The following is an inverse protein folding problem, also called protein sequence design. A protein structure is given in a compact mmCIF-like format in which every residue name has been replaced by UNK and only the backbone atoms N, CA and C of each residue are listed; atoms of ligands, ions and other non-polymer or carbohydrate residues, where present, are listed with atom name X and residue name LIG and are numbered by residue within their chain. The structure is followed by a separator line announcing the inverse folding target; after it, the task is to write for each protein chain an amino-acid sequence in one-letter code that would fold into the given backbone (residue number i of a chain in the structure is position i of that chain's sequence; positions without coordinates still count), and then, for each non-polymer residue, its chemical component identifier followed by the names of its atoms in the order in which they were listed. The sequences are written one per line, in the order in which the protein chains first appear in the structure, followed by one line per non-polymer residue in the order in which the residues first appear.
data_IF_711899731239
#
_entry.id   IF_711899731239
#
_cell.length_a   1.000
_cell.length_b   1.000
_cell.length_c   1.000
_cell.angle_alpha   90.00
_cell.angle_beta   90.00
_cell.angle_gamma   90.00
#
_symmetry.space_group_name_H-M   'P 1'
#
loop_
_entity.id
_entity.type
_entity.pdbx_description
1 polymer ?
#
# COMPACT_ATOMS: atom_id res chain seq x y z
N UNK A 1 11.63 -6.30 4.24
CA UNK A 1 10.77 -6.86 3.96
C UNK A 1 10.96 -7.50 2.43
N UNK A 2 11.22 -6.70 0.97
CA UNK A 2 10.68 -7.20 -0.50
C UNK A 2 11.74 -7.54 -0.30
N UNK A 3 13.04 -7.36 0.11
CA UNK A 3 14.64 -8.00 -0.11
C UNK A 3 14.51 -9.76 0.66
N UNK A 4 14.08 -9.47 1.38
CA UNK A 4 14.03 -11.16 2.09
C UNK A 4 13.29 -11.79 1.31
N UNK A 5 11.86 -11.65 0.20
CA UNK A 5 11.17 -12.05 -0.32
C UNK A 5 11.71 -12.65 -1.76
N UNK A 6 12.47 -11.45 -2.33
CA UNK A 6 13.58 -11.67 -3.43
C UNK A 6 14.29 -13.11 -3.02
N UNK A 7 15.32 -12.72 -2.07
CA UNK A 7 15.98 -13.89 -1.82
C UNK A 7 15.32 -15.13 -1.42
N UNK A 8 14.14 -15.15 -0.87
CA UNK A 8 13.65 -16.21 -0.79
C UNK A 8 13.20 -16.95 -2.01
N UNK A 9 12.55 -15.74 -2.90
CA UNK A 9 12.01 -16.36 -4.22
C UNK A 9 13.27 -17.19 -5.42
N UNK A 10 14.39 -16.50 -5.39
CA UNK A 10 16.11 -16.75 -6.10
C UNK A 10 16.22 -18.65 -5.13
N UNK A 11 15.94 -18.52 -4.26
CA UNK A 11 16.18 -20.57 -3.86
C UNK A 11 15.15 -21.02 -3.90
N UNK A 12 14.64 -20.39 -4.84
CA UNK A 12 13.09 -22.39 -5.19
C UNK A 12 13.60 -22.03 -6.94
N UNK A 13 13.43 -23.12 -7.68
CA UNK A 13 13.96 -23.18 -8.60
C UNK A 13 12.90 -23.27 -10.05
N UNK A 14 12.83 -22.67 -10.71
CA UNK A 14 11.83 -22.39 -11.90
C UNK A 14 10.98 -20.92 -11.64
N UNK A 15 10.90 -20.20 -10.45
CA UNK A 15 10.19 -18.79 -10.13
C UNK A 15 11.28 -17.97 -10.77
N UNK A 16 10.02 -17.25 -11.53
CA UNK A 16 10.93 -16.24 -12.08
C UNK A 16 10.01 -15.04 -11.67
N UNK A 17 9.42 -14.89 -10.70
CA UNK A 17 8.45 -13.80 -9.90
C UNK A 17 8.04 -13.90 -8.50
N UNK A 18 8.06 -12.34 -7.87
CA UNK A 18 8.52 -12.57 -6.49
C UNK A 18 7.15 -11.44 -6.21
N UNK A 19 6.98 -11.58 -5.02
CA UNK A 19 5.53 -10.76 -4.74
C UNK A 19 6.23 -9.53 -4.18
N UNK A 20 5.32 -8.57 -4.54
CA UNK A 20 6.21 -6.88 -4.74
C UNK A 20 5.24 -6.15 -3.26
N UNK A 21 6.09 -5.87 -2.94
CA UNK A 21 5.45 -5.32 -1.26
C UNK A 21 4.81 -3.69 -1.67
N UNK A 22 5.07 -2.89 -2.24
CA UNK A 22 5.17 -1.51 -2.67
C UNK A 22 5.18 -1.49 -4.31
N UNK A 23 4.15 -1.62 -5.24
CA UNK A 23 4.50 -1.68 -6.34
C UNK A 23 4.90 0.04 -6.98
N UNK A 24 6.23 0.53 -7.54
CA UNK A 24 6.31 1.17 -7.93
C UNK A 24 6.86 2.29 -6.78
N UNK A 25 7.45 1.69 -5.58
CA UNK A 25 7.27 2.58 -4.28
C UNK A 25 5.54 3.20 -4.12
N UNK A 26 4.35 3.29 -5.01
CA UNK A 26 3.70 3.94 -4.94
C UNK A 26 2.55 4.58 -3.48
N UNK A 27 2.70 3.32 -2.72
CA UNK A 27 1.85 3.78 -1.38
C UNK A 27 2.81 4.53 -0.43
N UNK A 28 4.22 4.58 -0.19
CA UNK A 28 5.54 5.48 0.07
C UNK A 28 5.47 7.08 -0.65
N UNK A 29 4.97 6.87 -1.99
CA UNK A 29 5.46 8.16 -2.00
C UNK A 29 3.69 8.87 -2.16
N UNK A 30 3.11 8.60 -2.15
CA UNK A 30 1.50 9.26 -1.71
C UNK A 30 1.42 9.49 -0.37
N UNK A 31 1.89 8.69 0.59
CA UNK A 31 2.38 8.83 2.49
C UNK A 31 3.20 10.27 2.30
N UNK A 32 4.35 10.28 1.88
CA UNK A 32 5.60 11.29 1.81
C UNK A 32 4.82 12.76 1.38
N UNK A 33 3.93 12.49 0.30
CA UNK A 33 2.79 13.61 -0.42
C UNK A 33 1.63 13.67 -0.49
N UNK A 34 0.83 13.59 0.81
CA UNK A 34 -0.49 13.51 0.83
C UNK A 34 -0.90 14.51 1.22
N UNK A 35 -1.82 14.77 0.55
CA UNK A 35 -2.47 16.66 0.74
C UNK A 35 -3.69 16.34 1.81
N UNK A 36 -4.14 15.32 1.83
CA UNK A 36 -5.25 14.78 3.35
C UNK A 36 -4.83 13.70 4.21
N UNK A 37 -5.74 13.99 4.98
CA UNK A 37 -5.64 12.56 6.09
C UNK A 37 -6.56 11.78 5.65
N UNK A 38 -6.92 11.73 4.99
CA UNK A 38 -7.76 10.27 3.86
C UNK A 38 -7.00 9.97 3.06
N UNK A 39 -5.74 10.68 2.36
CA UNK A 39 -4.84 10.34 1.46
C UNK A 39 -3.53 9.46 1.95
N UNK A 40 -3.50 9.99 3.19
CA UNK A 40 -2.22 9.29 4.23
C UNK A 40 -3.38 7.74 4.37
N UNK A 41 -4.66 8.08 4.89
CA UNK A 41 -5.24 6.73 5.88
C UNK A 41 -5.25 5.82 4.94
N UNK A 42 -5.56 5.82 3.43
CA UNK A 42 -5.84 4.98 2.17
C UNK A 42 -4.04 4.40 1.62
N UNK A 43 -3.17 5.20 1.86
CA UNK A 43 -1.93 4.91 1.42
C UNK A 43 -1.20 3.79 2.44
N UNK A 44 -1.39 4.02 3.93
CA UNK A 44 -1.26 3.53 4.80
C UNK A 44 -2.25 1.91 5.32
N UNK A 45 -3.21 2.21 4.93
CA UNK A 45 -4.13 1.03 4.89
C UNK A 45 -3.75 -0.36 3.96
N UNK A 46 -3.59 0.38 2.49
CA UNK A 46 -3.22 -0.40 1.27
C UNK A 46 -1.51 -0.82 1.93
N UNK A 47 -0.71 0.30 1.93
CA UNK A 47 1.00 -0.42 2.55
C UNK A 47 0.64 -1.41 3.63
N UNK A 48 0.24 -1.35 4.44
CA UNK A 48 -0.23 -2.36 5.97
C UNK A 48 -0.72 -3.61 5.44
N UNK A 49 -2.01 -3.43 4.17
CA UNK A 49 -2.27 -5.10 3.96
C UNK A 49 -1.18 -5.50 3.08
N UNK A 50 -0.46 -4.95 2.07
CA UNK A 50 0.69 -5.49 1.40
C UNK A 50 2.25 -5.85 2.41
N UNK A 51 2.15 -5.75 3.93
CA UNK A 51 3.42 -6.12 4.55
C UNK A 51 2.37 -7.02 5.08
N UNK A 52 1.34 -7.53 5.72
CA UNK A 52 0.57 -8.53 5.81
C UNK A 52 0.53 -9.90 4.86
N UNK A 53 0.26 -9.35 3.65
CA UNK A 53 0.45 -9.97 2.58
C UNK A 53 1.95 -10.57 2.48
N UNK A 54 2.76 -10.00 2.61
CA UNK A 54 4.05 -10.54 2.25
C UNK A 54 4.75 -11.27 3.26
N UNK A 55 3.96 -11.26 4.46
CA UNK A 55 4.51 -12.52 5.43
C UNK A 55 3.66 -13.58 4.90
N UNK A 56 2.84 -13.46 4.46
CA UNK A 56 2.20 -14.88 4.18
C UNK A 56 2.63 -15.47 2.69
N UNK A 57 2.89 -14.58 1.73
CA UNK A 57 3.99 -15.00 0.59
C UNK A 57 5.19 -15.63 1.43
N UNK A 58 6.19 -15.41 2.36
CA UNK A 58 7.39 -15.39 2.39
C UNK A 58 6.80 -16.84 3.44
N UNK A 59 5.94 -17.36 4.20
CA UNK A 59 5.86 -18.41 4.69
C UNK A 59 5.24 -19.56 3.45
N UNK A 60 4.69 -19.26 2.44
CA UNK A 60 4.36 -20.21 1.31
C UNK A 60 5.88 -20.47 0.52
N UNK A 61 6.76 -19.45 0.38
CA UNK A 61 8.36 -19.51 -0.10
C UNK A 61 8.94 -20.84 0.52
N UNK A 62 8.86 -20.18 1.98
CA UNK A 62 8.96 -22.00 2.78
C UNK A 62 8.80 -22.77 2.54
N UNK A 63 6.89 -23.17 2.82
CA UNK A 63 6.42 -24.12 2.13
C UNK A 63 6.97 -24.97 1.16
N UNK A 64 6.98 -24.09 -0.16
CA UNK A 64 7.57 -24.40 -1.19
C UNK A 64 8.91 -24.71 -1.34
N UNK A 65 9.84 -24.09 -0.62
CA UNK A 65 11.01 -24.63 -0.64
C UNK A 65 11.72 -26.46 0.25
N UNK A 66 10.42 -26.26 1.32
CA UNK A 66 10.33 -27.75 1.85
C UNK A 66 9.18 -28.46 1.48
N UNK A 67 8.79 -28.21 0.35
CA UNK A 67 8.10 -29.37 -0.32
C UNK A 67 8.94 -30.24 -1.32
N UNK A 68 8.78 -31.76 -0.93
CA UNK A 68 9.61 -32.71 -1.72
C UNK A 68 8.31 -33.37 -2.64
N UNK A 69 6.90 -33.14 -3.03
CA UNK A 69 6.41 -33.33 -3.88
C UNK A 69 5.71 -32.31 -4.32
N UNK A 70 5.28 -32.61 -5.75
CA UNK A 70 4.75 -31.80 -6.77
C UNK A 70 2.99 -31.29 -6.26
N UNK A 71 2.63 -32.47 -5.37
CA UNK A 71 1.23 -31.73 -4.91
C UNK A 71 1.51 -30.98 -3.42
N UNK A 72 2.13 -30.79 -3.22
CA UNK A 72 3.11 -30.14 -2.02
C UNK A 72 3.17 -28.26 -2.08
N UNK A 73 3.64 -28.34 -3.80
CA UNK A 73 3.62 -26.79 -4.53
C UNK A 73 2.22 -25.88 -4.63
N UNK A 74 1.53 -27.16 -4.81
CA UNK A 74 0.19 -26.15 -5.79
C UNK A 74 -0.95 -26.21 -4.89
N UNK A 75 -0.55 -26.02 -3.08
CA UNK A 75 -2.13 -25.89 -2.38
C UNK A 75 -1.83 -23.87 -1.99
N UNK A 76 -1.78 -23.35 -2.92
CA UNK A 76 -2.73 -22.31 -1.83
C UNK A 76 -3.01 -20.81 -3.44
N UNK A 77 -4.71 -20.84 -3.28
CA UNK A 77 -5.38 -20.17 -3.64
C UNK A 77 -4.68 -18.99 -4.45
N UNK A 78 -5.63 -18.27 -5.65
CA UNK A 78 -5.38 -17.14 -6.01
C UNK A 78 -4.11 -15.62 -5.71
N UNK A 79 -2.92 -16.17 -6.31
CA UNK A 79 -1.71 -15.14 -6.78
C UNK A 79 -2.46 -14.24 -7.49
N UNK A 80 -2.80 -12.75 -7.48
CA UNK A 80 -3.85 -11.95 -8.11
C UNK A 80 -2.61 -11.97 -9.29
N UNK A 81 -3.02 -11.97 -10.60
CA UNK A 81 -2.80 -12.34 -12.10
C UNK A 81 -1.71 -11.43 -11.82
N UNK A 82 -0.34 -11.83 -12.21
CA UNK A 82 0.86 -10.82 -12.77
C UNK A 82 0.76 -9.92 -13.56
N UNK A 83 -0.45 -9.80 -14.71
CA UNK A 83 -0.90 -9.25 -15.48
C UNK A 83 -1.38 -7.55 -15.17
N UNK A 84 -1.76 -7.54 -13.97
CA UNK A 84 -2.66 -6.44 -12.96
C UNK A 84 -1.65 -5.47 -12.68
N UNK A 85 -0.46 -6.17 -12.70
CA UNK A 85 0.71 -5.35 -12.29
C UNK A 85 1.48 -4.79 -13.81
N UNK A 86 1.12 -5.40 -14.78
CA UNK A 86 2.08 -5.09 -16.34
C UNK A 86 1.30 -3.96 -16.62
N UNK A 87 0.37 -3.70 -16.73
CA UNK A 87 -0.73 -2.10 -16.70
C UNK A 87 -0.71 -1.36 -15.78
N UNK A 88 0.44 -1.25 -14.79
CA UNK A 88 0.53 -0.51 -14.24
C UNK A 88 0.61 1.11 -14.87
N UNK A 89 0.23 1.90 -14.29
CA UNK A 89 -0.02 3.59 -15.10
C UNK A 89 1.46 4.10 -14.94
N UNK A 90 2.33 4.08 -15.85
CA UNK A 90 3.85 4.87 -15.73
C UNK A 90 3.83 6.35 -15.47
N UNK A 91 2.78 6.64 -16.15
CA UNK A 91 2.92 8.49 -16.08
C UNK A 91 1.78 9.11 -15.70
N UNK A 92 1.58 8.62 -14.61
CA UNK A 92 -0.15 9.28 -13.53
C UNK A 92 0.70 9.46 -12.42
N UNK A 93 0.03 9.85 -11.64
CA UNK A 93 0.27 10.62 -10.25
C UNK A 93 0.50 9.18 -9.21
N UNK A 94 1.20 9.52 -8.37
CA UNK A 94 0.96 8.69 -7.29
C UNK A 94 -0.45 8.26 -6.71
N UNK A 95 -1.16 9.19 -6.29
CA UNK A 95 -2.42 8.72 -6.05
C UNK A 95 -3.07 8.06 -7.19
N UNK A 96 -2.83 8.56 -8.28
CA UNK A 96 -4.29 7.56 -8.92
C UNK A 96 -3.12 6.42 -9.11
N UNK A 97 -2.12 6.11 -9.21
CA UNK A 97 -1.03 4.85 -9.28
C UNK A 97 -2.31 3.73 -7.85
N UNK A 98 -2.32 4.76 -6.70
CA UNK A 98 -3.04 4.54 -5.83
C UNK A 98 -4.24 3.78 -5.72
N UNK A 99 -4.81 4.78 -6.71
CA UNK A 99 -6.56 3.86 -7.12
C UNK A 99 -6.36 2.58 -7.66
N UNK A 100 -5.78 3.26 -8.95
CA UNK A 100 -5.52 1.63 -9.68
C UNK A 100 -5.79 -0.11 -8.72
N UNK A 101 -4.49 0.47 -7.98
CA UNK A 101 -4.47 -0.98 -6.98
C UNK A 101 -5.77 -1.28 -6.23
N UNK A 102 -6.37 -0.18 -5.69
CA UNK A 102 -7.74 -0.07 -5.09
C UNK A 102 -9.02 -0.58 -6.25
N UNK A 103 -8.90 0.07 -7.24
CA UNK A 103 -9.97 -0.64 -8.51
C UNK A 103 -9.92 -1.80 -8.91
N UNK A 104 -8.26 -2.32 -9.02
CA UNK A 104 -8.37 -3.51 -9.81
C UNK A 104 -7.71 -4.94 -8.89
N UNK A 105 -6.99 -4.30 -7.90
CA UNK A 105 -6.52 -5.67 -7.03
C UNK A 105 -7.70 -5.79 -5.75
N UNK A 106 -7.70 -7.45 -5.58
CA UNK A 106 -9.21 -7.97 -5.25
C UNK A 106 -8.60 -7.82 -3.73
N UNK A 107 -7.74 -7.62 -2.99
CA UNK A 107 -7.30 -7.38 -1.78
C UNK A 107 -7.15 -6.14 -1.40
N UNK A 108 -7.36 -5.02 -2.14
CA UNK A 108 -7.43 -3.88 -2.08
C UNK A 108 -8.63 -3.51 -2.44
N UNK A 109 -8.92 -3.81 -2.94
CA UNK A 109 -11.03 -3.84 -3.06
C UNK A 109 -11.94 -3.76 -1.92
N UNK A 110 -11.22 -5.13 -1.21
CA UNK A 110 -11.71 -5.85 -0.07
C UNK A 110 -11.50 -4.71 1.04
N UNK A 111 -11.25 -3.95 0.69
CA UNK A 111 -10.65 -2.97 2.01
C UNK A 111 -11.73 -1.33 2.26
N UNK A 112 -12.16 -1.60 1.02
CA UNK A 112 -12.87 -0.11 0.50
C UNK A 112 -14.13 -0.55 1.26
N UNK A 113 -15.10 0.45 1.46
CA UNK A 113 -16.10 0.85 2.31
C UNK A 113 -17.23 0.09 1.62
N UNK A 114 -18.55 -0.10 2.16
CA UNK A 114 -19.45 -0.48 0.76
C UNK A 114 -20.66 0.61 0.29
N UNK A 115 -20.66 0.76 -0.45
CA UNK A 115 -21.19 1.65 -2.01
C UNK A 115 -19.97 2.53 -2.79
N UNK A 116 -18.84 2.09 -2.61
CA UNK A 116 -17.79 2.93 -3.29
C UNK A 116 -18.04 2.13 -4.70
N UNK A 117 -17.76 3.16 -6.09
CA UNK A 117 -18.11 3.27 -6.99
C UNK A 117 -16.86 3.82 -8.01
N UNK A 118 -15.85 2.79 -8.60
CA UNK A 118 -14.93 3.39 -9.22
C UNK A 118 -14.91 4.27 -10.43
N UNK A 119 -16.12 4.00 -10.89
CA UNK A 119 -16.30 5.04 -12.01
C UNK A 119 -16.96 6.65 -11.73
N UNK A 120 -17.16 6.67 -10.48
CA UNK A 120 -17.73 7.70 -10.19
C UNK A 120 -17.30 8.74 -8.60
N UNK A 121 -16.50 7.90 -8.00
CA UNK A 121 -16.07 7.98 -6.46
C UNK A 121 -14.40 8.43 -7.07
N UNK A 122 -14.02 9.45 -6.21
CA UNK A 122 -12.92 9.84 -5.94
C UNK A 122 -12.80 9.10 -4.30
N UNK A 123 -11.52 8.61 -3.93
CA UNK A 123 -11.11 7.66 -3.08
C UNK A 123 -11.16 8.24 -1.98
N UNK A 124 -10.13 9.42 -2.02
CA UNK A 124 -9.77 9.99 -0.85
C UNK A 124 -11.48 11.12 -0.06
N UNK A 125 -12.30 11.19 -0.87
CA UNK A 125 -13.49 11.63 -0.44
C UNK A 125 -14.48 10.32 0.31
N UNK A 126 -14.73 9.49 0.11
CA UNK A 126 -15.04 8.36 0.72
C UNK A 126 -14.48 7.10 1.56
N UNK A 127 -13.31 7.83 1.54
CA UNK A 127 -12.87 7.24 2.80
C UNK A 127 -12.39 8.44 3.84
N UNK A 128 -12.95 7.93 5.19
CA UNK A 128 -12.64 8.49 6.35
C UNK A 128 -11.06 8.35 6.81
N UNK A 129 -10.72 9.84 7.45
CA UNK A 129 -9.46 9.67 8.37
C UNK A 129 -9.55 8.32 9.32
N UNK A 130 -8.10 7.93 9.86
CA UNK A 130 -7.58 7.05 11.36
C UNK A 130 -7.98 8.09 12.40
N UNK A 131 -8.67 7.20 13.03
CA UNK A 131 -9.03 8.47 14.35
C UNK A 131 -7.63 9.02 15.01
N UNK A 132 -7.09 7.79 14.97
CA UNK A 132 -5.66 8.62 15.74
C UNK A 132 -4.78 9.90 14.51
N UNK A 133 -4.65 9.60 13.46
CA UNK A 133 -4.60 10.63 12.47
C UNK A 133 -5.34 11.93 12.70
N UNK A 134 -6.62 12.18 12.99
CA UNK A 134 -7.33 12.58 13.22
C UNK A 134 -6.91 13.67 14.73
N UNK A 135 -6.79 12.54 15.44
CA UNK A 135 -6.49 12.99 17.03
C UNK A 135 -5.31 13.89 16.84
N UNK A 136 -4.13 13.29 16.33
CA UNK A 136 -2.67 13.73 16.20
C UNK A 136 -2.87 15.11 15.18
N UNK A 137 -3.55 15.43 13.82
CA UNK A 137 -4.01 16.39 13.62
C UNK A 137 -5.26 17.18 13.37
N UNK A 138 -5.29 17.76 15.06
CA UNK A 138 -6.64 18.20 14.79
C UNK A 138 -6.75 19.44 13.94
N UNK A 139 -8.10 19.71 13.54
CA UNK A 139 -8.55 20.46 13.13
C UNK A 139 -7.97 22.05 13.43
N UNK A 140 -7.20 22.69 13.21
CA UNK A 140 -6.51 24.36 12.87
C UNK A 140 -7.49 25.19 12.64
N UNK A 141 -8.08 26.04 13.64
CA UNK A 141 -8.17 27.24 12.99
C UNK A 141 -7.56 28.25 11.96
N UNK A 142 -8.12 28.48 10.79
CA UNK A 142 -7.74 29.68 9.87
C UNK A 142 -7.39 30.73 10.86
N UNK A 143 -5.61 30.79 11.15
CA UNK A 143 -5.00 31.75 12.04
C UNK A 143 -5.30 33.08 10.65
N UNK A 144 -6.07 34.31 11.03
CA UNK A 144 -6.39 35.74 10.24
C UNK A 144 -5.25 36.40 9.81
N UNK A 145 -4.21 36.03 10.34
CA UNK A 145 -2.86 36.18 10.16
C UNK A 145 -1.73 35.13 10.17
N UNK A 146 -0.93 34.77 9.29
CA UNK A 146 0.34 34.10 9.53
C UNK A 146 1.28 34.49 10.16
N UNK A 147 1.46 34.02 11.25
CA UNK A 147 2.83 34.76 12.26
C UNK A 147 4.48 33.66 11.84
N UNK A 148 4.83 34.20 11.06
CA UNK A 148 6.23 33.46 11.36
C UNK A 148 6.79 33.76 12.31
N UNK A 149 6.96 32.27 13.24
CA UNK A 149 7.80 31.87 14.46
C UNK A 149 9.46 31.73 14.68
N UNK A 150 9.89 32.45 14.91
CA UNK A 150 11.46 32.20 14.86
C UNK A 150 11.57 30.83 15.95
N UNK A 151 12.28 30.27 16.05
CA UNK A 151 13.66 29.44 17.01
C UNK A 151 14.62 29.55 16.95
N UNK A 152 15.24 29.50 18.29
CA UNK A 152 16.66 29.56 18.41
C UNK A 152 17.23 28.03 18.12
N UNK A 153 18.46 28.16 17.89
CA UNK A 153 19.04 27.34 17.53
C UNK A 153 19.05 25.89 18.72
N UNK A 154 18.51 25.87 19.36
CA UNK A 154 18.07 25.01 20.76
C UNK A 154 16.47 24.84 20.96
N UNK A 155 16.22 25.45 19.93
CA UNK A 155 14.50 25.32 19.79
C UNK A 155 13.73 26.18 20.74
N UNK A 156 14.11 26.76 21.12
CA UNK A 156 13.25 28.08 21.91
C UNK A 156 12.40 28.88 20.96
N UNK A 157 11.43 29.29 21.43
CA UNK A 157 10.65 29.90 20.81
C UNK A 157 10.73 31.62 20.95
#
# INVERSE_FOLDING_TARGET
MQSLLKRASELMEGRSTCFVVDPHGTMIRVLSGAASLSEMTIAWTGLRLCIELSQRAFKKYEREYMATTSAELLLSPVSTAPDIYNVFPRDCSAMSNLMYLFDHVPHHQAQLPGGYNKNTDWLPDYVSPLNHLEEAFPPKSLKGRPSTVFYSSTGER
#
